data_IF_112726915125
#
_entry.id   IF_112726915125
#
_cell.length_a   1.000
_cell.length_b   1.000
_cell.length_c   1.000
_cell.angle_alpha   90.00
_cell.angle_beta   90.00
_cell.angle_gamma   90.00
#
_symmetry.space_group_name_H-M   'P 1'
#
loop_
_entity.id
_entity.type
_entity.pdbx_description
1 polymer ?
#
# COMPACT_ATOMS: atom_id res chain seq x y z
N UNK A 1 -7.23 -18.89 -2.89
CA UNK A 1 -6.29 -19.40 -1.61
C UNK A 1 -5.06 -19.03 -1.82
N UNK A 2 -4.56 -17.88 -1.06
CA UNK A 2 -2.90 -16.97 -1.96
C UNK A 2 -2.43 -17.78 -0.45
N UNK A 3 -1.40 -18.90 -1.34
CA UNK A 3 -0.05 -19.64 -0.11
C UNK A 3 0.38 -18.41 0.63
N UNK A 4 0.57 -18.59 1.43
CA UNK A 4 1.42 -17.66 2.82
C UNK A 4 3.13 -17.60 2.30
N UNK A 5 3.63 -17.29 2.21
CA UNK A 5 5.46 -17.19 2.39
C UNK A 5 5.54 -17.56 3.81
N UNK A 6 6.58 -19.04 3.99
CA UNK A 6 7.23 -19.75 4.98
C UNK A 6 8.96 -19.41 4.41
N UNK A 7 9.30 -19.14 5.78
CA UNK A 7 11.03 -19.38 5.51
C UNK A 7 11.83 -20.12 5.17
N UNK A 8 10.83 -21.64 5.90
CA UNK A 8 11.58 -22.37 5.27
C UNK A 8 11.47 -23.61 4.04
N UNK A 9 10.49 -22.88 2.84
CA UNK A 9 10.09 -22.86 1.67
C UNK A 9 10.95 -22.41 0.87
N UNK A 10 12.32 -22.90 0.24
CA UNK A 10 13.24 -22.38 -1.04
C UNK A 10 12.78 -21.29 -1.32
N UNK A 11 13.37 -20.28 -1.61
CA UNK A 11 13.63 -19.01 -2.21
C UNK A 11 12.88 -18.04 -2.52
N UNK A 12 13.12 -16.76 -1.76
CA UNK A 12 12.04 -16.12 -1.53
C UNK A 12 12.03 -15.23 -3.10
N UNK A 13 12.91 -15.39 -4.14
CA UNK A 13 12.64 -14.99 -5.49
C UNK A 13 12.01 -15.74 -6.17
N UNK A 14 11.58 -17.35 -5.69
CA UNK A 14 10.83 -18.01 -6.28
C UNK A 14 9.30 -17.55 -5.83
N UNK A 15 9.08 -17.43 -4.88
CA UNK A 15 7.79 -17.02 -4.14
C UNK A 15 7.40 -15.36 -4.57
N UNK A 16 8.44 -14.51 -4.94
CA UNK A 16 7.75 -13.25 -5.35
C UNK A 16 7.77 -13.88 -6.99
N UNK A 17 8.04 -14.50 -8.03
CA UNK A 17 8.06 -14.58 -8.85
C UNK A 17 6.77 -15.51 -9.80
N UNK A 18 6.24 -16.59 -8.48
CA UNK A 18 4.96 -16.68 -8.74
C UNK A 18 4.04 -16.16 -7.80
N UNK A 19 4.07 -14.77 -7.24
CA UNK A 19 2.82 -14.25 -6.27
C UNK A 19 1.79 -13.88 -7.72
N UNK A 20 0.87 -13.57 -7.44
CA UNK A 20 -0.33 -13.12 -8.42
C UNK A 20 0.52 -11.58 -8.86
N UNK A 21 0.48 -10.79 -7.83
CA UNK A 21 1.21 -9.61 -7.78
C UNK A 21 1.73 -9.47 -9.14
N UNK A 22 2.87 -10.38 -9.25
CA UNK A 22 4.14 -10.10 -10.16
C UNK A 22 3.69 -10.46 -11.67
N UNK A 23 3.66 -9.55 -12.18
CA UNK A 23 3.26 -8.90 -13.60
C UNK A 23 4.01 -9.83 -15.01
N UNK A 24 5.74 -9.62 -13.75
CA UNK A 24 6.85 -9.73 -14.91
C UNK A 24 7.98 -10.99 -14.03
N UNK A 25 7.39 -11.99 -14.09
CA UNK A 25 7.93 -13.20 -13.12
C UNK A 25 9.39 -13.39 -13.83
N UNK A 26 9.48 -13.71 -15.12
CA UNK A 26 10.88 -14.09 -15.74
C UNK A 26 11.74 -12.67 -15.47
N UNK A 27 11.36 -11.24 -14.95
CA UNK A 27 12.46 -10.14 -15.64
C UNK A 27 12.41 -10.31 -14.03
N UNK A 28 12.08 -10.73 -12.98
CA UNK A 28 13.18 -10.58 -11.75
C UNK A 28 14.68 -11.27 -11.67
N UNK A 29 13.86 -12.45 -12.55
CA UNK A 29 15.23 -13.67 -12.01
C UNK A 29 16.39 -13.38 -13.65
N UNK A 30 15.87 -11.99 -14.61
CA UNK A 30 17.29 -11.62 -15.51
C UNK A 30 17.70 -10.13 -15.02
N UNK A 31 17.73 -9.85 -13.67
CA UNK A 31 17.71 -8.69 -13.45
C UNK A 31 19.61 -8.72 -13.39
N UNK A 32 19.99 -7.45 -14.40
CA UNK A 32 21.44 -7.13 -14.32
C UNK A 32 22.15 -6.51 -13.71
N UNK A 33 21.36 -5.96 -12.37
CA UNK A 33 22.03 -4.54 -11.84
C UNK A 33 22.33 -3.21 -12.06
N UNK A 34 21.29 -3.49 -13.42
CA UNK A 34 21.86 -1.76 -14.40
C UNK A 34 21.52 -1.04 -13.77
N UNK A 35 20.53 -0.33 -12.36
CA UNK A 35 20.48 0.84 -11.45
C UNK A 35 19.32 1.87 -12.13
N UNK A 36 18.67 1.31 -13.56
CA UNK A 36 17.88 2.35 -14.27
C UNK A 36 16.72 2.43 -13.30
N UNK A 37 16.38 1.71 -12.59
CA UNK A 37 14.75 1.55 -11.78
C UNK A 37 15.41 2.72 -10.31
N UNK A 38 16.62 2.68 -10.29
CA UNK A 38 17.25 4.05 -8.71
C UNK A 38 17.19 5.28 -9.19
N UNK A 39 17.76 5.10 -10.74
CA UNK A 39 18.25 6.15 -11.59
C UNK A 39 17.02 7.01 -11.79
N UNK A 40 15.40 6.71 -11.75
CA UNK A 40 14.51 7.21 -12.46
C UNK A 40 13.42 7.65 -11.00
N UNK A 41 13.88 6.81 -9.92
CA UNK A 41 13.22 6.31 -8.07
C UNK A 41 12.74 7.49 -7.72
N UNK A 42 11.83 8.70 -7.40
CA UNK A 42 12.68 9.34 -6.55
C UNK A 42 12.13 9.39 -4.85
N UNK A 43 11.99 8.73 -4.46
CA UNK A 43 12.14 7.59 -3.43
C UNK A 43 13.44 7.74 -3.14
N UNK A 44 14.29 7.19 -3.74
CA UNK A 44 15.74 6.79 -3.93
C UNK A 44 17.07 8.17 -3.72
N UNK A 45 16.38 9.28 -4.02
CA UNK A 45 16.45 10.77 -4.54
C UNK A 45 16.83 11.60 -3.04
N UNK A 46 15.81 10.76 -1.91
CA UNK A 46 15.00 11.79 -0.92
C UNK A 46 14.94 10.76 0.33
N UNK A 47 15.62 9.77 0.15
CA UNK A 47 15.64 8.59 1.32
C UNK A 47 16.83 7.53 0.98
N UNK A 48 16.96 6.54 2.07
CA UNK A 48 18.03 5.50 1.32
C UNK A 48 17.53 4.49 0.78
N UNK A 49 16.31 4.21 0.45
CA UNK A 49 15.44 3.57 -0.33
C UNK A 49 15.85 3.34 -1.97
N UNK A 50 16.50 2.32 -2.43
CA UNK A 50 17.21 1.14 -3.35
C UNK A 50 16.42 0.59 -4.18
N UNK A 51 15.72 0.65 -5.06
CA UNK A 51 14.95 -0.86 -5.31
C UNK A 51 15.97 -1.61 -6.50
N UNK A 52 16.82 -1.62 -6.69
CA UNK A 52 18.22 -1.91 -7.11
C UNK A 52 18.57 -2.98 -6.10
N UNK A 53 18.98 -2.44 -5.09
CA UNK A 53 19.47 -2.98 -3.65
C UNK A 53 18.50 -3.87 -3.42
N UNK A 54 17.40 -3.56 -2.92
CA UNK A 54 16.11 -4.12 -2.70
C UNK A 54 16.11 -5.41 -3.23
N UNK A 55 16.08 -4.94 -4.71
CA UNK A 55 15.68 -6.33 -5.86
C UNK A 55 17.31 -7.86 -5.84
N UNK A 56 18.78 -6.87 -5.51
CA UNK A 56 19.84 -7.76 -5.27
C UNK A 56 19.59 -8.57 -4.07
N UNK A 57 18.83 -7.96 -2.94
CA UNK A 57 18.89 -8.97 -1.97
C UNK A 57 17.65 -9.68 -1.92
N UNK A 58 16.66 -9.58 -2.61
CA UNK A 58 15.45 -10.83 -3.05
C UNK A 58 16.28 -11.77 -3.62
N UNK A 59 17.22 -11.92 -4.88
CA UNK A 59 18.14 -12.53 -5.49
C UNK A 59 19.19 -13.20 -4.93
N UNK A 60 19.64 -12.99 -4.00
CA UNK A 60 20.42 -13.64 -3.19
C UNK A 60 19.66 -14.57 -2.03
N UNK A 61 18.39 -14.63 -1.83
CA UNK A 61 17.49 -15.10 -0.75
C UNK A 61 17.77 -14.21 0.59
N UNK A 62 18.20 -13.49 0.67
CA UNK A 62 17.73 -12.60 1.75
C UNK A 62 16.74 -11.85 2.45
N UNK A 63 16.02 -12.79 3.01
CA UNK A 63 14.75 -12.55 4.05
C UNK A 63 14.70 -11.30 4.85
N UNK A 64 15.96 -10.91 5.00
CA UNK A 64 15.77 -9.61 6.18
C UNK A 64 15.15 -8.13 5.39
N UNK A 65 15.33 -8.35 3.84
CA UNK A 65 14.85 -7.45 2.97
C UNK A 65 13.16 -7.34 3.50
N UNK A 66 12.52 -8.19 3.83
CA UNK A 66 11.18 -8.27 4.35
C UNK A 66 11.10 -6.99 5.15
N UNK A 67 12.24 -6.85 6.91
CA UNK A 67 12.12 -6.32 7.69
C UNK A 67 12.16 -4.54 7.70
N UNK A 68 13.38 -4.46 6.17
CA UNK A 68 13.80 -3.20 5.70
C UNK A 68 12.94 -1.89 6.16
N UNK A 69 13.12 -1.18 7.16
CA UNK A 69 12.25 -0.04 6.71
C UNK A 69 12.34 0.84 5.48
N UNK A 70 13.25 0.37 5.32
CA UNK A 70 13.35 1.33 3.75
C UNK A 70 12.34 0.93 2.55
N UNK A 71 11.98 -0.23 2.34
CA UNK A 71 10.95 -0.66 1.31
C UNK A 71 9.76 0.32 1.86
N UNK A 72 9.04 0.89 2.99
CA UNK A 72 7.77 1.67 3.39
C UNK A 72 8.28 3.32 2.37
N UNK A 73 9.32 3.49 1.73
CA UNK A 73 9.51 4.91 0.95
C UNK A 73 9.09 4.30 -0.28
N UNK A 74 8.62 3.46 -1.21
CA UNK A 74 8.47 3.08 -2.23
C UNK A 74 6.82 3.58 -2.44
N UNK A 75 6.64 4.93 -3.41
CA UNK A 75 5.10 5.24 -3.54
C UNK A 75 4.32 4.59 -4.88
N UNK A 76 4.47 3.34 -4.99
CA UNK A 76 3.95 2.28 -6.66
C UNK A 76 3.82 3.35 -7.29
N UNK A 77 4.92 4.52 -7.91
CA UNK A 77 4.66 4.81 -9.15
C UNK A 77 4.88 4.21 -10.61
N UNK A 78 5.10 2.58 -10.49
CA UNK A 78 5.69 1.96 -11.63
C UNK A 78 6.39 2.35 -12.42
N UNK A 79 7.31 3.40 -12.13
CA UNK A 79 8.13 4.23 -13.22
C UNK A 79 9.28 3.06 -13.52
N UNK A 80 9.82 2.47 -12.18
CA UNK A 80 11.20 1.36 -12.14
C UNK A 80 10.16 0.25 -12.98
N UNK A 81 8.69 -0.26 -13.51
CA UNK A 81 8.36 -1.12 -13.97
C UNK A 81 8.26 -0.51 -15.53
N UNK A 82 8.23 0.24 -15.95
CA UNK A 82 7.81 0.81 -17.40
C UNK A 82 9.17 0.92 -18.12
N UNK A 83 10.30 1.29 -17.27
CA UNK A 83 12.10 1.17 -18.06
C UNK A 83 12.84 0.31 -18.06
N UNK A 84 12.52 -0.64 -17.34
CA UNK A 84 13.30 -1.84 -17.07
C UNK A 84 13.80 -2.64 -18.85
N UNK A 85 14.92 -2.58 -18.55
CA UNK A 85 15.21 -3.53 -19.95
C UNK A 85 15.30 -4.89 -19.60
N UNK A 86 15.50 -5.43 -18.62
CA UNK A 86 15.70 -6.80 -18.54
C UNK A 86 13.98 -7.22 -17.89
N UNK A 87 12.53 -6.44 -18.15
CA UNK A 87 11.63 -6.40 -18.15
C UNK A 87 11.22 -7.36 -16.84
N UNK A 88 11.82 -6.36 -15.83
CA UNK A 88 11.75 -6.43 -14.20
C UNK A 88 10.56 -5.56 -13.95
N UNK A 89 9.94 -5.38 -12.56
CA UNK A 89 9.38 -4.92 -11.94
C UNK A 89 9.58 -4.65 -10.54
N UNK A 90 10.68 -3.81 -10.24
CA UNK A 90 10.64 -3.60 -8.33
C UNK A 90 9.88 -3.08 -7.84
N UNK A 91 8.42 -2.35 -8.17
CA UNK A 91 7.62 -2.23 -7.65
C UNK A 91 6.52 -2.92 -7.06
N UNK A 92 6.31 -4.27 -8.03
CA UNK A 92 5.76 -5.42 -7.50
C UNK A 92 6.71 -6.18 -6.77
N UNK A 93 7.81 -6.64 -6.88
CA UNK A 93 8.68 -6.94 -6.03
C UNK A 93 8.47 -6.18 -4.39
N UNK A 94 8.41 -5.33 -4.61
CA UNK A 94 8.11 -4.66 -3.06
C UNK A 94 7.01 -4.58 -2.69
N UNK A 95 5.77 -4.34 -3.50
CA UNK A 95 4.65 -5.07 -2.70
C UNK A 95 4.29 -6.43 -2.26
N UNK A 96 5.51 -7.41 -2.83
CA UNK A 96 5.12 -8.45 -2.61
C UNK A 96 5.62 -8.65 -0.83
N UNK A 97 7.02 -7.70 -0.94
CA UNK A 97 7.76 -7.81 0.13
C UNK A 97 7.22 -7.34 1.19
N UNK A 98 6.49 -5.76 1.10
CA UNK A 98 5.37 -5.82 2.02
C UNK A 98 4.09 -6.28 2.58
N UNK A 99 3.63 -7.05 1.70
CA UNK A 99 2.59 -7.89 1.79
C UNK A 99 2.92 -9.23 2.63
N UNK A 100 4.42 -9.63 2.72
CA UNK A 100 4.54 -10.69 3.42
C UNK A 100 5.24 -9.92 5.12
N UNK A 101 5.65 -8.25 5.28
CA UNK A 101 5.76 -8.30 6.02
C UNK A 101 4.40 -8.36 7.27
N UNK A 102 3.16 -7.61 6.06
CA UNK A 102 1.98 -7.29 6.71
C UNK A 102 1.22 -8.75 7.46
N UNK A 103 0.79 -10.11 6.30
CA UNK A 103 0.69 -11.07 6.87
C UNK A 103 1.63 -11.74 8.37
N UNK A 104 3.04 -11.34 8.42
CA UNK A 104 4.01 -11.66 9.23
C UNK A 104 3.50 -11.02 10.73
N UNK A 105 2.86 -9.39 10.48
CA UNK A 105 2.40 -8.62 11.84
C UNK A 105 3.59 -7.71 12.12
N UNK A 106 4.49 -7.70 11.30
CA UNK A 106 5.64 -6.94 11.48
C UNK A 106 5.61 -5.41 11.11
N UNK A 107 4.74 -4.76 10.14
CA UNK A 107 4.32 -3.87 9.67
C UNK A 107 3.32 -2.72 10.37
N UNK A 108 2.64 -3.41 11.36
CA UNK A 108 1.63 -2.65 12.51
C UNK A 108 2.22 -1.17 12.40
N UNK A 109 2.82 -0.99 12.39
CA UNK A 109 3.27 0.49 12.99
C UNK A 109 2.57 1.63 11.83
N UNK A 110 3.30 0.98 10.30
CA UNK A 110 3.24 1.63 9.06
C UNK A 110 1.27 1.16 8.71
N UNK A 111 1.14 0.42 9.25
CA UNK A 111 -0.71 0.49 8.53
C UNK A 111 -1.39 1.42 10.00
N UNK A 112 -1.22 1.37 10.99
CA UNK A 112 -1.83 2.16 12.02
C UNK A 112 -2.55 3.37 11.53
N UNK A 113 -1.91 4.23 11.11
CA UNK A 113 -2.27 5.69 10.37
C UNK A 113 -2.88 5.49 9.48
N UNK A 114 -3.41 4.23 8.91
CA UNK A 114 -4.02 3.92 7.11
C UNK A 114 -5.62 3.49 7.71
N UNK A 115 -5.86 3.22 9.77
CA UNK A 115 -6.76 2.53 9.82
C UNK A 115 -8.12 3.30 9.53
N UNK A 116 -8.04 4.33 9.75
CA UNK A 116 -9.36 4.86 9.28
C UNK A 116 -9.53 5.42 8.15
N UNK A 117 -8.84 5.28 6.79
CA UNK A 117 -9.25 5.08 5.60
C UNK A 117 -9.97 3.63 5.60
N UNK A 118 -9.37 2.62 6.16
CA UNK A 118 -9.93 1.29 5.98
C UNK A 118 -11.53 1.09 6.49
N UNK A 119 -11.68 1.84 7.62
CA UNK A 119 -12.99 2.41 8.59
C UNK A 119 -13.99 3.02 7.43
N UNK A 120 -13.56 3.99 7.03
CA UNK A 120 -14.55 5.23 5.95
C UNK A 120 -14.93 4.06 4.64
N UNK A 121 -14.03 2.88 4.05
CA UNK A 121 -14.35 2.00 3.33
C UNK A 121 -15.40 1.07 4.01
N UNK A 122 -14.83 0.60 5.18
CA UNK A 122 -16.06 -0.21 5.91
C UNK A 122 -17.65 0.46 5.49
N UNK A 123 -17.53 1.55 6.47
CA UNK A 123 -18.80 1.63 6.71
C UNK A 123 -19.38 2.76 6.14
N UNK A 124 -18.81 3.49 5.34
CA UNK A 124 -19.07 4.28 4.35
C UNK A 124 -18.98 3.93 3.19
N UNK A 125 -18.69 3.17 2.48
CA UNK A 125 -18.10 2.53 1.28
C UNK A 125 -17.87 3.43 0.02
N UNK A 126 -16.80 4.29 0.67
CA UNK A 126 -15.98 5.34 -0.07
C UNK A 126 -14.78 5.65 0.63
N UNK A 127 -13.72 5.92 -0.04
CA UNK A 127 -12.32 6.66 0.60
C UNK A 127 -11.98 7.69 1.01
N UNK A 128 -11.99 8.28 2.27
CA UNK A 128 -11.86 9.74 3.09
C UNK A 128 -10.67 9.74 3.69
N UNK A 129 -10.30 10.94 3.60
CA UNK A 129 -9.41 11.41 4.44
C UNK A 129 -10.04 11.62 6.01
N UNK A 130 -9.55 10.63 6.62
CA UNK A 130 -9.23 10.49 8.28
C UNK A 130 -9.30 11.68 8.88
N UNK A 131 -9.87 11.74 10.40
CA UNK A 131 -10.84 13.09 10.67
C UNK A 131 -8.75 13.09 11.54
N UNK A 132 -7.70 12.70 12.16
CA UNK A 132 -6.97 12.73 12.32
C UNK A 132 -5.72 13.41 11.25
N UNK A 133 -6.00 13.64 10.10
CA UNK A 133 -5.51 14.22 9.13
C UNK A 133 -6.20 15.96 8.93
N UNK A 134 -7.23 15.56 9.25
CA UNK A 134 -7.75 17.14 9.23
C UNK A 134 -6.84 18.47 9.62
N UNK A 135 -6.18 18.40 10.71
CA UNK A 135 -5.62 19.46 11.54
C UNK A 135 -4.38 19.78 10.30
N UNK A 136 -4.06 18.97 9.71
CA UNK A 136 -2.42 19.09 8.66
C UNK A 136 -3.06 19.31 7.23
N UNK A 137 -4.76 19.04 6.58
CA UNK A 137 -5.05 19.87 5.86
C UNK A 137 -5.11 21.33 6.19
N UNK A 138 -5.69 21.67 7.00
CA UNK A 138 -6.12 23.04 7.79
C UNK A 138 -5.16 23.97 7.38
N UNK A 139 -3.52 23.36 8.04
CA UNK A 139 -2.39 24.04 7.68
C UNK A 139 -2.01 24.09 6.33
N UNK A 140 -2.29 22.74 5.51
CA UNK A 140 -1.27 22.97 4.14
C UNK A 140 -2.48 23.53 3.18
N UNK A 141 -3.92 23.94 3.33
CA UNK A 141 -4.75 24.65 2.38
C UNK A 141 -5.57 26.29 3.15
N UNK A 142 -5.45 25.77 4.23
CA UNK A 142 -5.80 26.90 4.93
C UNK A 142 -7.09 27.25 5.51
N UNK A 143 -7.24 28.08 6.17
CA UNK A 143 -9.29 28.15 6.76
C UNK A 143 -9.97 27.61 5.95
N UNK A 144 -10.01 28.32 4.71
CA UNK A 144 -11.20 27.67 3.28
C UNK A 144 -11.21 26.53 3.17
N UNK A 145 -10.23 25.45 3.72
CA UNK A 145 -10.96 23.92 3.44
C UNK A 145 -12.00 23.39 4.38
N UNK A 146 -12.01 24.18 5.45
CA UNK A 146 -12.85 23.65 6.46
C UNK A 146 -14.57 24.47 5.50
N UNK A 147 -14.46 25.70 5.08
CA UNK A 147 -15.87 25.99 4.66
C UNK A 147 -15.98 25.38 3.18
N UNK A 148 -15.02 25.07 2.52
CA UNK A 148 -15.50 23.84 1.45
C UNK A 148 -15.81 22.67 1.91
N UNK A 149 -15.28 22.24 2.93
CA UNK A 149 -16.11 20.81 3.54
C UNK A 149 -17.67 21.17 3.82
N UNK A 150 -17.61 21.69 4.95
CA UNK A 150 -18.76 22.02 5.22
C UNK A 150 -20.04 22.70 3.97
N UNK A 151 -19.76 22.88 2.54
CA UNK A 151 -20.51 23.29 1.81
C UNK A 151 -20.68 22.46 0.72
N UNK A 152 -19.88 21.59 0.83
CA UNK A 152 -18.97 20.66 -0.29
C UNK A 152 -20.87 20.24 -0.91
N UNK A 153 -21.84 19.96 -0.08
CA UNK A 153 -23.10 19.58 -0.74
C UNK A 153 -23.61 20.74 -1.66
N UNK A 154 -23.62 22.10 -0.93
CA UNK A 154 -24.11 23.23 -1.49
C UNK A 154 -23.73 23.40 -3.16
N UNK A 155 -21.99 23.21 -3.35
CA UNK A 155 -21.22 23.41 -4.24
C UNK A 155 -21.38 21.98 -5.46
N UNK A 156 -21.72 20.95 -4.44
CA UNK A 156 -21.99 19.85 -5.92
C UNK A 156 -23.65 20.17 -6.42
N UNK A 157 -24.40 20.45 -5.64
CA UNK A 157 -25.84 21.14 -6.01
C UNK A 157 -26.01 22.35 -7.30
N UNK A 158 -25.07 23.17 -6.80
CA UNK A 158 -24.99 23.97 -7.66
C UNK A 158 -24.26 23.71 -9.00
N UNK A 159 -23.48 23.11 -8.92
CA UNK A 159 -22.98 22.35 -10.27
C UNK A 159 -23.26 21.23 -10.88
N UNK A 160 -25.02 20.90 -10.11
CA UNK A 160 -25.56 19.53 -11.24
C UNK A 160 -24.89 18.38 -10.74
N UNK A 161 -23.99 18.34 -9.89
CA UNK A 161 -23.83 16.59 -9.06
C UNK A 161 -24.44 16.22 -8.27
N UNK A 162 -24.39 14.86 -8.47
CA UNK A 162 -25.10 13.98 -7.11
C UNK A 162 -24.34 13.89 -6.02
N UNK A 163 -25.03 12.92 -4.93
CA UNK A 163 -24.27 13.18 -3.64
C UNK A 163 -22.85 12.41 -3.75
N UNK A 164 -22.26 12.86 -2.49
CA UNK A 164 -20.75 12.23 -2.39
C UNK A 164 -20.72 10.85 -1.64
N UNK A 165 -21.30 10.78 -1.07
CA UNK A 165 -21.76 9.11 -0.72
C UNK A 165 -22.42 8.20 -1.38
N UNK A 166 -22.08 6.99 -1.67
CA UNK A 166 -22.98 5.71 -2.30
C UNK A 166 -23.90 5.55 -1.22
N UNK A 167 -25.50 4.99 -2.30
CA UNK A 167 -26.35 4.69 -1.81
C UNK A 167 -26.63 3.65 -0.89
N UNK A 168 -27.41 3.52 0.19
CA UNK A 168 -27.58 2.67 1.31
C UNK A 168 -27.14 0.89 0.74
N UNK A 169 -27.85 1.06 -0.52
CA UNK A 169 -27.48 -0.36 -0.69
C UNK A 169 -26.27 -0.55 -1.32
N UNK A 170 -25.36 0.09 -2.26
CA UNK A 170 -24.24 0.26 -1.97
C UNK A 170 -22.92 -0.05 -1.32
N UNK A 171 -23.42 0.51 -0.15
CA UNK A 171 -22.68 0.79 1.02
C UNK A 171 -22.82 -0.64 2.19
N UNK A 172 -24.10 -1.14 2.18
CA UNK A 172 -24.18 -2.69 2.24
C UNK A 172 -23.42 -3.31 1.90
N UNK A 173 -23.37 -3.49 0.34
CA UNK A 173 -22.73 -4.52 -0.34
C UNK A 173 -21.54 -4.33 -0.24
N UNK A 174 -20.40 -3.60 -0.66
CA UNK A 174 -19.04 -3.15 -0.14
C UNK A 174 -18.63 -3.62 1.29
N UNK A 175 -19.53 -3.15 2.37
CA UNK A 175 -19.12 -3.31 3.92
C UNK A 175 -19.38 -5.18 3.56
N UNK A 176 -20.28 -5.73 3.02
CA UNK A 176 -20.80 -7.27 2.78
C UNK A 176 -19.00 -7.89 2.38
N UNK A 177 -18.31 -7.51 1.17
CA UNK A 177 -17.52 -7.69 0.59
C UNK A 177 -16.72 -7.80 1.25
N UNK A 178 -16.17 -6.60 1.75
CA UNK A 178 -14.85 -6.95 2.84
C UNK A 178 -14.65 -7.46 4.00
N UNK A 179 -16.13 -7.60 4.70
CA UNK A 179 -16.48 -8.99 5.32
C UNK A 179 -16.04 -9.97 5.43
N UNK A 180 -16.80 -10.83 4.30
CA UNK A 180 -16.39 -12.00 3.23
C UNK A 180 -14.89 -11.78 3.09
N UNK A 181 -14.02 -10.99 2.58
CA UNK A 181 -12.76 -11.32 2.15
C UNK A 181 -11.99 -11.23 3.59
N UNK A 182 -11.90 -10.98 5.00
CA UNK A 182 -11.57 -10.84 5.74
C UNK A 182 -10.54 -9.87 6.14
N UNK A 183 -10.97 -8.75 5.69
CA UNK A 183 -11.24 -6.83 5.52
C UNK A 183 -11.00 -6.76 7.00
N UNK A 184 -12.04 -6.69 7.55
CA UNK A 184 -12.70 -6.75 9.23
C UNK A 184 -11.54 -7.04 9.90
N UNK A 185 -11.42 -8.40 9.87
CA UNK A 185 -10.58 -9.05 10.77
C UNK A 185 -9.28 -8.68 11.07
N UNK A 186 -8.64 -8.49 9.53
CA UNK A 186 -7.42 -7.67 9.36
C UNK A 186 -7.46 -6.47 9.83
N UNK A 187 -8.08 -6.03 9.57
CA UNK A 187 -8.03 -4.23 10.89
C UNK A 187 -7.96 -4.56 12.06
N UNK A 188 -9.16 -5.10 12.76
CA UNK A 188 -9.29 -5.48 14.31
C UNK A 188 -8.10 -6.47 14.83
N UNK A 189 -6.89 -7.20 13.83
CA UNK A 189 -5.81 -7.80 14.32
C UNK A 189 -4.81 -6.63 14.21
N UNK A 190 -4.66 -5.80 13.69
CA UNK A 190 -3.81 -4.90 13.57
C UNK A 190 -3.90 -3.69 14.89
N UNK A 191 -5.31 -3.07 14.91
CA UNK A 191 -5.62 -2.29 16.48
C UNK A 191 -5.42 -2.88 17.36
N UNK A 192 -5.71 -4.36 17.57
CA UNK A 192 -5.08 -5.28 19.04
C UNK A 192 -3.82 -5.55 19.19
N UNK A 193 -3.08 -5.56 17.99
CA UNK A 193 -1.58 -5.85 18.54
C UNK A 193 -1.37 -3.76 18.94
N UNK A 194 -2.00 -3.10 18.23
CA UNK A 194 -1.22 -1.61 18.86
C UNK A 194 -1.49 -1.25 20.06
N UNK A 195 -2.73 -1.99 20.57
CA UNK A 195 -3.32 -1.87 21.94
C UNK A 195 -2.67 -2.56 23.12
N UNK A 196 -1.62 -3.87 22.68
CA UNK A 196 -1.04 -4.59 23.33
C UNK A 196 0.42 -3.92 24.16
N UNK A 197 0.90 -3.04 22.66
CA UNK A 197 2.41 -2.47 23.20
C UNK A 197 2.33 -0.97 23.75
N UNK A 198 1.12 -0.40 23.91
CA UNK A 198 0.66 0.88 25.04
C UNK A 198 0.55 0.80 26.40
#
# INVERSE_FOLDING_TARGET
>A
MVEKFREDSLDLEEYISHNIKSSKPKGLLKCVQCGMCTSVCPAAQHSNYNPRSMVECVLEGDTAVIEDEDIWYCFYCYTCHSICPADNSPCEVNQVLRQIAVDKGIADDHLIPFLGFGDSFLNHGIGGIPENFFPEMKEDIGDDWWDFKTHLDDVRNHLGLDPVFPSEEAIVEVSTILKSCGFEDRINKIRNHHKDED
#
